data_IF_255796199668
#
_entry.id   IF_255796199668
#
_cell.length_a   1.000
_cell.length_b   1.000
_cell.length_c   1.000
_cell.angle_alpha   90.00
_cell.angle_beta   90.00
_cell.angle_gamma   90.00
#
_symmetry.space_group_name_H-M   'P 1'
#
loop_
_entity.id
_entity.type
_entity.pdbx_description
1 polymer ?
#
# COMPACT_ATOMS: atom_id res chain seq x y z
N UNK A 1 53.93 29.12 -3.20
CA UNK A 1 52.91 28.46 -4.03
C UNK A 1 52.90 26.70 -3.77
N UNK A 2 53.94 26.15 -3.23
CA UNK A 2 53.64 25.25 -2.07
C UNK A 2 52.64 25.04 -0.54
N UNK A 3 53.01 26.05 0.33
CA UNK A 3 52.01 26.07 1.25
C UNK A 3 50.47 26.36 1.31
N UNK A 4 49.90 26.78 -0.11
CA UNK A 4 49.09 27.40 -0.52
C UNK A 4 48.32 25.73 -1.11
N UNK A 5 49.14 25.29 -2.08
CA UNK A 5 48.85 23.98 -2.27
C UNK A 5 47.92 22.69 -1.40
N UNK A 6 49.29 22.87 -0.40
CA UNK A 6 48.85 22.14 0.90
C UNK A 6 47.64 22.26 2.18
N UNK A 7 47.36 23.25 2.06
CA UNK A 7 46.51 23.84 2.42
C UNK A 7 44.36 23.26 1.85
N UNK A 8 45.09 23.54 0.37
CA UNK A 8 43.71 22.83 -0.81
C UNK A 8 43.89 22.02 -0.43
N UNK A 9 44.56 20.98 -0.28
CA UNK A 9 44.95 19.72 -0.52
C UNK A 9 44.19 18.84 0.95
N UNK A 10 44.51 19.25 2.40
CA UNK A 10 43.93 18.94 3.62
C UNK A 10 42.99 19.87 3.40
N UNK A 11 42.10 20.78 3.32
CA UNK A 11 41.25 21.26 3.00
C UNK A 11 40.00 20.35 2.47
N UNK A 12 40.10 19.98 1.29
CA UNK A 12 39.57 19.08 0.38
C UNK A 12 39.61 17.72 0.99
N UNK A 13 40.32 16.98 2.26
CA UNK A 13 40.07 15.72 2.95
C UNK A 13 39.19 16.01 3.95
N UNK A 14 39.20 17.13 4.35
CA UNK A 14 37.98 17.45 5.85
C UNK A 14 36.58 17.78 5.08
N UNK A 15 36.64 17.89 4.41
CA UNK A 15 35.11 17.81 3.56
C UNK A 15 34.35 16.48 3.52
N UNK A 16 35.17 15.60 2.59
CA UNK A 16 34.51 14.74 2.39
C UNK A 16 33.92 13.54 3.15
N UNK A 17 34.29 13.91 4.87
CA UNK A 17 34.21 12.58 5.67
C UNK A 17 32.66 13.01 6.85
N UNK A 18 31.91 14.03 6.28
CA UNK A 18 31.11 14.29 7.51
C UNK A 18 29.57 14.56 6.60
N UNK A 19 29.34 13.12 5.63
CA UNK A 19 27.34 12.94 5.82
C UNK A 19 27.02 11.49 5.27
N UNK A 20 28.19 10.82 5.55
CA UNK A 20 27.51 9.37 5.62
C UNK A 20 26.64 9.71 7.05
N UNK A 21 25.69 10.03 6.80
CA UNK A 21 24.63 9.69 7.83
C UNK A 21 23.86 8.05 7.66
N UNK A 22 24.19 6.93 8.46
CA UNK A 22 24.41 6.37 8.28
C UNK A 22 22.77 6.10 9.01
N UNK A 23 22.44 6.39 8.47
CA UNK A 23 20.70 5.74 8.92
C UNK A 23 20.68 4.53 9.77
N UNK A 24 20.92 4.20 10.81
CA UNK A 24 20.48 3.06 11.24
C UNK A 24 19.02 2.69 11.14
N UNK A 25 18.35 2.18 10.02
CA UNK A 25 17.14 1.75 9.88
C UNK A 25 16.87 0.41 11.08
N UNK A 26 16.72 1.20 12.02
CA UNK A 26 15.83 -0.39 13.10
C UNK A 26 14.59 -0.91 12.42
N UNK A 27 15.20 -1.62 11.54
CA UNK A 27 14.47 -2.76 10.88
C UNK A 27 13.96 -3.17 12.48
N UNK A 28 12.90 -2.85 13.13
CA UNK A 28 12.01 -4.05 14.13
C UNK A 28 12.53 -5.11 13.41
N UNK A 29 12.95 -6.27 14.15
CA UNK A 29 12.88 -7.55 13.46
C UNK A 29 11.44 -8.02 13.42
N UNK A 30 11.29 -8.50 12.46
CA UNK A 30 9.53 -9.05 12.28
C UNK A 30 10.37 -10.45 13.23
N UNK A 31 9.95 -10.56 14.23
CA UNK A 31 9.37 -11.89 15.49
C UNK A 31 8.66 -12.29 14.12
N UNK A 32 8.85 -12.54 13.30
CA UNK A 32 8.10 -13.77 12.24
C UNK A 32 8.74 -15.48 12.29
N UNK A 33 8.08 -16.09 13.71
CA UNK A 33 7.91 -17.60 13.72
C UNK A 33 8.51 -17.99 12.87
N UNK A 34 9.15 -19.11 12.73
CA UNK A 34 10.06 -19.87 11.75
C UNK A 34 8.93 -21.32 11.40
N UNK A 35 8.05 -21.33 11.38
CA UNK A 35 7.55 -22.41 10.96
C UNK A 35 5.85 -22.37 10.30
N UNK A 36 4.96 -23.24 9.95
CA UNK A 36 3.89 -24.02 9.75
C UNK A 36 2.65 -23.14 10.41
N UNK A 37 3.17 -22.73 12.13
CA UNK A 37 2.08 -22.35 13.06
C UNK A 37 2.48 -20.75 12.98
N UNK A 38 2.45 -19.97 12.09
CA UNK A 38 3.23 -18.48 12.33
C UNK A 38 2.33 -17.50 11.21
N UNK A 39 1.17 -17.47 11.99
CA UNK A 39 0.68 -16.34 11.47
C UNK A 39 0.97 -15.20 11.78
N UNK A 40 1.39 -13.67 10.47
CA UNK A 40 2.06 -12.55 10.83
C UNK A 40 0.82 -11.98 11.33
N UNK A 41 -0.57 -12.49 11.17
CA UNK A 41 -1.61 -11.42 12.14
C UNK A 41 -2.43 -12.60 12.59
N UNK A 42 -3.55 -12.27 13.39
CA UNK A 42 -4.69 -13.30 13.71
C UNK A 42 -6.08 -12.39 12.94
N UNK A 43 -5.89 -10.99 12.64
CA UNK A 43 -7.37 -10.28 12.19
C UNK A 43 -6.48 -9.18 11.04
N UNK A 44 -7.20 -9.45 9.67
CA UNK A 44 -7.09 -8.26 8.93
C UNK A 44 -8.27 -7.14 8.55
N UNK A 45 -8.62 -6.00 9.52
CA UNK A 45 -9.80 -5.41 9.02
C UNK A 45 -9.00 -4.42 8.08
N UNK A 46 -9.81 -4.64 7.10
CA UNK A 46 -9.83 -3.50 5.43
C UNK A 46 -11.22 -2.59 5.45
N UNK A 47 -10.51 -1.11 5.63
CA UNK A 47 -11.42 -0.13 5.27
C UNK A 47 -11.44 0.63 4.13
N UNK A 48 -12.37 0.66 3.29
CA UNK A 48 -12.63 1.21 2.20
C UNK A 48 -13.11 2.45 1.85
N UNK A 49 -12.85 3.48 1.43
CA UNK A 49 -13.75 4.63 1.35
C UNK A 49 -14.05 4.79 -0.10
N UNK A 50 -15.08 4.67 -0.39
CA UNK A 50 -16.01 5.53 -1.34
C UNK A 50 -15.50 6.60 -2.25
N UNK A 51 -14.82 6.64 -3.43
CA UNK A 51 -14.48 7.86 -4.16
C UNK A 51 -13.93 9.15 -3.65
N UNK A 52 -13.33 8.43 -2.37
CA UNK A 52 -12.02 9.33 -1.76
C UNK A 52 -10.31 9.39 -2.67
N UNK A 53 -10.25 10.43 -2.84
CA UNK A 53 -8.54 10.50 -2.98
C UNK A 53 -7.90 11.11 -1.74
N UNK A 54 -6.39 10.63 -2.44
CA UNK A 54 -5.09 11.41 -1.02
C UNK A 54 -5.67 12.43 -0.26
N UNK A 55 -5.62 13.56 -1.10
CA UNK A 55 -6.04 14.92 -0.58
C UNK A 55 -7.25 15.44 -0.45
N UNK A 56 -8.22 14.36 -0.43
CA UNK A 56 -9.61 14.26 -0.23
C UNK A 56 -9.67 14.37 1.57
N UNK A 57 -8.84 12.98 1.77
CA UNK A 57 -8.91 12.68 3.34
C UNK A 57 -8.21 13.34 3.98
N UNK A 58 -6.61 13.06 3.73
CA UNK A 58 -5.46 13.54 4.16
C UNK A 58 -5.54 15.02 4.76
N UNK A 59 -5.30 15.24 5.66
CA UNK A 59 -5.48 16.70 6.21
C UNK A 59 -4.02 17.88 5.93
N UNK A 60 -3.02 16.56 5.86
CA UNK A 60 -2.12 17.67 5.37
C UNK A 60 -2.06 17.71 3.42
N UNK A 61 -2.91 17.36 3.41
CA UNK A 61 -2.88 17.87 1.58
C UNK A 61 -4.40 18.33 1.40
N UNK A 62 -5.39 19.03 2.62
CA UNK A 62 -6.67 20.13 2.29
C UNK A 62 -7.67 18.78 2.83
N UNK A 63 -7.58 17.55 2.81
CA UNK A 63 -8.68 16.94 3.47
C UNK A 63 -9.26 17.07 5.30
N UNK A 64 -9.98 16.62 5.54
CA UNK A 64 -10.38 16.63 7.06
C UNK A 64 -10.73 15.42 7.50
N UNK A 65 -10.21 14.63 6.75
CA UNK A 65 -9.90 13.16 7.91
C UNK A 65 -8.98 12.89 8.90
N UNK A 66 -9.24 13.24 9.92
CA UNK A 66 -8.26 13.60 11.55
C UNK A 66 -7.74 12.16 11.58
N UNK A 67 -8.41 11.05 11.56
CA UNK A 67 -8.47 10.17 12.26
C UNK A 67 -8.07 9.43 11.48
N UNK A 68 -7.46 9.02 10.21
CA UNK A 68 -7.26 8.53 8.96
C UNK A 68 -5.78 9.08 8.71
N UNK A 69 -5.67 10.53 9.09
CA UNK A 69 -4.19 10.96 9.02
C UNK A 69 -3.46 10.86 10.35
N UNK A 70 -4.19 10.77 11.37
CA UNK A 70 -3.38 10.19 12.50
C UNK A 70 -3.10 8.80 12.43
N UNK A 71 -3.46 8.04 12.03
CA UNK A 71 -3.12 6.51 12.18
C UNK A 71 -2.02 6.45 10.85
N UNK A 72 -2.01 7.01 9.71
CA UNK A 72 -1.48 7.20 8.56
C UNK A 72 0.07 7.62 9.42
N UNK A 73 0.23 8.72 10.47
CA UNK A 73 1.16 9.14 10.75
C UNK A 73 1.72 8.44 12.20
N UNK A 74 1.71 7.75 12.55
CA UNK A 74 1.25 6.97 13.71
C UNK A 74 2.13 5.50 13.82
N UNK A 75 1.41 5.13 12.33
CA UNK A 75 2.27 3.64 12.00
C UNK A 75 2.93 3.59 10.31
N UNK A 76 2.25 3.49 8.98
CA UNK A 76 2.77 3.90 7.88
C UNK A 76 1.96 4.32 6.39
N UNK A 77 2.35 4.87 6.24
CA UNK A 77 1.72 5.05 4.79
C UNK A 77 2.67 5.05 3.40
N UNK A 78 1.73 4.33 2.79
CA UNK A 78 2.54 4.21 1.12
C UNK A 78 2.91 5.75 0.07
N UNK A 79 4.43 5.50 0.14
CA UNK A 79 4.36 6.72 -0.38
C UNK A 79 4.30 8.00 -0.04
N UNK A 80 4.09 9.08 -0.79
CA UNK A 80 3.71 10.41 -0.49
C UNK A 80 2.59 10.80 -1.47
N UNK A 81 1.67 11.32 -1.78
CA UNK A 81 1.03 12.18 -2.71
C UNK A 81 0.95 13.54 -2.66
N UNK A 82 0.69 14.09 -4.06
CA UNK A 82 0.62 16.28 -4.40
C UNK A 82 -0.47 16.04 -4.49
N UNK A 83 -1.30 14.93 -5.15
CA UNK A 83 -2.33 15.19 -5.35
C UNK A 83 -3.34 13.87 -5.29
N UNK A 84 -4.92 13.76 -5.60
CA UNK A 84 -5.20 12.57 -5.46
C UNK A 84 -4.96 11.32 -6.43
N UNK A 85 -4.55 11.88 -7.81
CA UNK A 85 -4.05 11.01 -9.01
C UNK A 85 -2.40 11.24 -8.81
N UNK A 86 -1.23 11.74 -8.20
CA UNK A 86 0.00 11.93 -8.09
C UNK A 86 0.25 11.46 -6.72
N UNK A 87 1.18 10.11 -6.61
CA UNK A 87 2.21 9.82 -5.84
C UNK A 87 3.73 9.68 -6.07
N UNK A 88 4.49 9.76 -5.36
CA UNK A 88 5.63 9.29 -5.29
C UNK A 88 5.91 7.75 -5.22
N UNK A 89 6.75 7.34 -5.11
CA UNK A 89 6.89 5.71 -5.60
C UNK A 89 6.74 5.13 -4.38
N UNK A 90 6.10 4.11 -4.82
CA UNK A 90 5.40 3.16 -3.76
C UNK A 90 3.63 3.83 -3.29
N UNK A 91 3.81 5.16 -3.81
CA UNK A 91 2.51 5.60 -3.45
C UNK A 91 1.14 4.74 -4.23
N UNK A 92 -0.48 4.88 -3.81
CA UNK A 92 -1.29 4.48 -4.78
C UNK A 92 -2.13 5.76 -5.55
N UNK A 93 -3.14 5.47 -6.24
CA UNK A 93 -3.91 6.06 -7.15
C UNK A 93 -4.90 5.62 -7.86
N UNK A 94 -6.25 5.46 -7.77
CA UNK A 94 -7.06 4.51 -8.80
C UNK A 94 -6.58 4.34 -10.15
N UNK A 95 -7.28 3.31 -10.44
CA UNK A 95 -6.72 2.96 -11.81
C UNK A 95 -7.75 3.46 -12.91
N UNK A 96 -8.88 3.73 -12.24
CA UNK A 96 -9.73 3.99 -13.39
C UNK A 96 -10.84 4.49 -12.59
N UNK A 97 -11.99 5.55 -13.34
CA UNK A 97 -12.99 5.83 -12.95
C UNK A 97 -14.15 5.55 -13.95
N UNK A 98 -15.09 5.30 -13.64
CA UNK A 98 -15.37 4.84 -12.20
C UNK A 98 -14.78 3.70 -11.18
N UNK A 99 -15.65 3.47 -10.03
CA UNK A 99 -14.93 2.73 -8.64
C UNK A 99 -14.76 1.48 -9.05
N UNK A 100 -16.05 0.83 -9.62
CA UNK A 100 -15.85 -0.64 -9.64
C UNK A 100 -14.33 -1.55 -10.27
N UNK A 101 -13.97 -1.02 -11.25
CA UNK A 101 -12.65 -1.46 -11.80
C UNK A 101 -11.39 -1.57 -10.11
N UNK A 102 -11.31 -0.42 -9.31
CA UNK A 102 -10.47 -0.18 -8.78
C UNK A 102 -11.13 -1.38 -7.41
N UNK A 103 -12.06 -1.09 -6.86
CA UNK A 103 -12.09 -2.67 -5.96
C UNK A 103 -12.01 -4.12 -6.26
N UNK A 104 -11.98 -4.69 -8.44
CA UNK A 104 -11.97 -5.87 -8.68
C UNK A 104 -10.04 -5.80 -8.41
N UNK A 105 -9.16 -4.71 -8.86
CA UNK A 105 -8.24 -4.28 -9.03
C UNK A 105 -7.66 -4.50 -7.54
N UNK A 106 -8.18 -4.46 -6.77
CA UNK A 106 -7.86 -4.52 -5.03
C UNK A 106 -7.78 -5.07 -4.54
N UNK A 107 -8.97 -6.32 -4.79
CA UNK A 107 -8.97 -8.02 -4.70
C UNK A 107 -8.80 -9.07 -5.45
N UNK A 108 -8.64 -8.62 -6.53
CA UNK A 108 -7.39 -9.61 -7.99
C UNK A 108 -6.00 -9.35 -8.00
N UNK A 109 -5.67 -8.47 -7.65
CA UNK A 109 -4.44 -7.50 -8.05
C UNK A 109 -4.15 -7.20 -9.73
N UNK A 110 -5.50 -7.27 -10.28
CA UNK A 110 -5.38 -7.20 -11.65
C UNK A 110 -6.72 -6.55 -11.79
N UNK A 111 -7.10 -5.72 -13.05
CA UNK A 111 -8.15 -5.46 -13.04
C UNK A 111 -8.52 -6.22 -14.39
N UNK A 112 -8.12 -6.90 -14.72
CA UNK A 112 -8.55 -7.82 -16.16
C UNK A 112 -9.26 -7.61 -17.51
N UNK A 113 -8.55 -6.06 -17.68
CA UNK A 113 -8.97 -5.39 -18.76
C UNK A 113 -10.33 -4.42 -18.33
N UNK A 114 -10.94 -4.93 -17.20
CA UNK A 114 -11.83 -4.35 -17.14
C UNK A 114 -11.52 -2.61 -16.70
N UNK A 115 -12.50 -1.36 -16.92
CA UNK A 115 -11.61 -0.39 -17.01
C UNK A 115 -13.17 0.80 -16.21
N UNK A 116 -14.73 0.22 -16.80
CA UNK A 116 -15.45 1.02 -16.31
C UNK A 116 -16.21 -0.06 -15.62
N UNK A 117 -17.62 0.82 -15.05
CA UNK A 117 -18.90 -0.24 -14.44
C UNK A 117 -19.43 -1.36 -15.16
N UNK A 118 -19.76 -2.33 -14.76
CA UNK A 118 -20.46 -3.54 -15.19
C UNK A 118 -21.86 -3.24 -14.54
N UNK A 119 -23.02 -3.73 -15.24
CA UNK A 119 -24.01 -3.88 -15.30
C UNK A 119 -24.31 -5.03 -14.55
N UNK A 120 -24.29 -5.30 -13.05
CA UNK A 120 -23.81 -6.68 -12.38
C UNK A 120 -23.94 -8.03 -12.63
N UNK A 121 -23.10 -8.64 -12.93
CA UNK A 121 -21.55 -8.13 -11.74
C UNK A 121 -20.38 -8.85 -13.75
N UNK A 122 -19.36 -8.84 -12.69
CA UNK A 122 -18.25 -9.55 -13.52
C UNK A 122 -17.87 -10.91 -12.99
N UNK A 123 -18.27 -11.92 -14.30
CA UNK A 123 -18.16 -12.67 -13.58
C UNK A 123 -16.50 -12.95 -13.84
N UNK A 124 -15.55 -13.02 -13.28
CA UNK A 124 -13.89 -13.15 -13.13
C UNK A 124 -13.48 -14.55 -12.33
N UNK A 125 -13.24 -15.54 -13.45
CA UNK A 125 -13.04 -16.92 -12.93
C UNK A 125 -10.68 -17.04 -12.51
N UNK A 126 -10.61 -15.81 -11.27
CA UNK A 126 -9.37 -16.04 -11.37
C UNK A 126 -8.50 -16.05 -10.03
N UNK A 127 -7.68 -16.36 -9.72
CA UNK A 127 -7.55 -16.36 -8.35
C UNK A 127 -7.65 -15.12 -7.63
N UNK A 128 -7.75 -14.49 -6.50
CA UNK A 128 -7.94 -13.37 -6.13
C UNK A 128 -7.56 -13.45 -4.19
N UNK A 129 -7.80 -11.96 -3.52
CA UNK A 129 -7.12 -12.16 -2.10
C UNK A 129 -7.62 -13.44 -1.52
N UNK A 130 -9.50 -13.05 -1.84
CA UNK A 130 -10.43 -13.79 -0.62
C UNK A 130 -10.27 -15.73 -1.02
N UNK A 131 -10.38 -15.95 -2.35
CA UNK A 131 -9.91 -16.92 -2.32
C UNK A 131 -8.48 -17.76 -2.18
N UNK A 132 -7.67 -17.14 -1.94
CA UNK A 132 -6.96 -17.27 -0.95
C UNK A 132 -6.68 -17.53 0.69
N UNK A 133 -7.78 -16.26 1.21
CA UNK A 133 -7.73 -16.24 2.23
C UNK A 133 -8.74 -17.49 2.88
N UNK A 134 -9.73 -18.09 1.87
CA UNK A 134 -10.75 -18.78 2.13
C UNK A 134 -9.50 -20.37 2.31
N UNK A 135 -8.57 -20.43 1.52
CA UNK A 135 -7.71 -21.99 1.12
C UNK A 135 -6.86 -21.47 2.49
N UNK A 136 -6.64 -20.74 3.17
CA UNK A 136 -5.90 -20.70 4.58
C UNK A 136 -6.95 -21.14 5.61
N UNK A 137 -7.96 -21.07 5.82
CA UNK A 137 -9.17 -20.85 6.54
C UNK A 137 -9.11 -19.49 7.30
N UNK A 138 -8.83 -18.35 6.68
CA UNK A 138 -9.20 -17.31 6.77
C UNK A 138 -10.79 -16.97 6.74
N UNK A 139 -11.54 -16.70 7.90
CA UNK A 139 -13.52 -16.44 7.57
C UNK A 139 -13.14 -15.06 7.40
N UNK A 140 -14.44 -14.61 6.44
CA UNK A 140 -14.36 -13.34 5.45
C UNK A 140 -15.68 -12.87 6.49
N UNK A 141 -15.99 -11.76 6.92
CA UNK A 141 -17.38 -11.41 7.35
C UNK A 141 -17.14 -10.15 6.50
N UNK A 142 -18.20 -10.14 4.88
CA UNK A 142 -18.34 -8.96 4.24
C UNK A 142 -19.13 -8.13 4.60
N UNK A 143 -19.04 -6.80 5.46
CA UNK A 143 -20.32 -5.78 5.47
C UNK A 143 -20.55 -4.94 4.40
N UNK A 144 -20.31 -5.67 3.26
CA UNK A 144 -20.49 -5.05 1.32
C UNK A 144 -21.91 -5.93 0.90
N UNK A 145 -22.59 -5.08 0.28
CA UNK A 145 -24.08 -5.47 -0.20
C UNK A 145 -23.73 -5.96 -1.49
N UNK A 146 -22.57 -6.47 -2.13
CA UNK A 146 -22.41 -7.24 -3.45
C UNK A 146 -21.23 -8.32 -3.13
N UNK A 147 -21.99 -9.84 -3.49
CA UNK A 147 -21.11 -11.01 -3.51
C UNK A 147 -20.13 -10.71 -4.74
N UNK A 148 -18.93 -9.87 -4.28
CA UNK A 148 -17.85 -10.58 -5.54
C UNK A 148 -16.87 -11.68 -5.29
N UNK A 149 -17.44 -12.51 -4.84
CA UNK A 149 -16.97 -13.77 -4.39
C UNK A 149 -17.58 -14.91 -4.34
N UNK A 150 -18.57 -15.48 -5.32
CA UNK A 150 -19.23 -16.77 -5.16
C UNK A 150 -18.14 -17.94 -5.29
N UNK A 151 -18.12 -18.64 -4.30
CA UNK A 151 -16.99 -19.96 -4.23
C UNK A 151 -17.25 -20.74 -5.64
N UNK A 152 -15.84 -20.24 -6.53
CA UNK A 152 -15.79 -21.35 -7.40
C UNK A 152 -15.42 -22.97 -7.04
N UNK A 153 -16.48 -23.42 -6.49
CA UNK A 153 -16.43 -25.63 -6.21
C UNK A 153 -16.33 -25.37 -7.95
N UNK A 154 -15.11 -25.71 -7.77
CA UNK A 154 -14.14 -26.51 -8.98
C UNK A 154 -14.88 -28.26 -8.81
N UNK A 155 -15.77 -28.78 -9.69
CA UNK A 155 -16.55 -30.13 -9.41
C UNK A 155 -16.84 -30.33 -10.74
N UNK A 156 -15.79 -30.93 -11.43
CA UNK A 156 -15.38 -32.25 -12.20
C UNK A 156 -14.56 -32.32 -12.77
#
# INVERSE_FOLDING_TARGET
MWRTLLSLLLGLLIVVSVAASTIVQTRLPATGCIGTSCRPFDYIVTILMENKGYCQVMTTCGGSGTYETSLAQSYAIAGKCTSNSSCTLGGYTALFHPSEPNYIALVGGNNFGITDDGNCCYEIDQPNLIALMLKVRLVLDPVASCPLAKRTTSGS
#
